data_IF_922462111748
#
_entry.id   IF_922462111748
#
_cell.length_a   1.000
_cell.length_b   1.000
_cell.length_c   1.000
_cell.angle_alpha   90.00
_cell.angle_beta   90.00
_cell.angle_gamma   90.00
#
_symmetry.space_group_name_H-M   'P 1'
#
loop_
_entity.id
_entity.type
_entity.pdbx_description
1 polymer ?
#
# COMPACT_ATOMS: atom_id res chain seq x y z
N UNK A 1 20.98 11.01 3.80
CA UNK A 1 21.51 9.74 3.37
C UNK A 1 23.29 10.30 3.21
N UNK A 2 23.69 9.20 4.01
CA UNK A 2 25.50 9.09 3.33
C UNK A 2 25.50 7.89 2.36
N UNK A 3 26.43 8.00 1.61
CA UNK A 3 27.00 6.93 0.58
C UNK A 3 26.29 5.53 0.72
N UNK A 4 26.78 5.21 2.41
CA UNK A 4 26.46 3.79 2.84
C UNK A 4 25.44 3.58 3.06
N UNK A 5 24.23 4.24 3.05
CA UNK A 5 22.78 3.97 2.81
C UNK A 5 22.33 3.61 1.74
N UNK A 6 23.15 3.79 0.22
CA UNK A 6 22.43 3.17 -0.89
C UNK A 6 22.64 2.42 -1.20
N UNK A 7 24.26 1.69 -0.66
CA UNK A 7 25.24 0.11 -1.03
C UNK A 7 23.73 -0.58 0.24
N UNK A 8 23.48 -0.06 1.08
CA UNK A 8 22.43 -0.81 2.03
C UNK A 8 21.19 -1.31 0.95
N UNK A 9 20.74 -0.68 0.15
CA UNK A 9 19.19 -1.03 -0.72
C UNK A 9 19.08 -2.25 -1.14
N UNK A 10 18.30 -2.85 -0.77
CA UNK A 10 17.95 -4.39 -1.14
C UNK A 10 16.65 -4.24 -2.56
N UNK A 11 16.47 -5.24 -3.07
CA UNK A 11 15.46 -5.33 -4.04
C UNK A 11 13.90 -5.73 -3.55
N UNK A 12 14.10 -5.61 -2.18
CA UNK A 12 12.41 -5.37 -1.02
C UNK A 12 12.33 -4.30 -1.12
N UNK A 13 13.16 -3.15 -1.05
CA UNK A 13 12.65 -1.81 -0.74
C UNK A 13 12.32 -1.02 -1.88
N UNK A 14 12.66 -1.46 -3.16
CA UNK A 14 12.42 -1.17 -4.34
C UNK A 14 10.77 -1.92 -4.66
N UNK A 15 10.04 -3.03 -4.37
CA UNK A 15 9.24 -3.84 -4.55
C UNK A 15 7.83 -2.98 -3.12
N UNK A 16 8.58 -2.31 -1.96
CA UNK A 16 7.69 -1.86 -1.18
C UNK A 16 7.37 -0.46 -1.85
N UNK A 17 7.82 0.07 -2.51
CA UNK A 17 7.62 1.88 -2.97
C UNK A 17 6.78 1.48 -4.53
N UNK A 18 6.03 -0.15 -4.77
CA UNK A 18 5.26 0.05 -5.55
C UNK A 18 3.48 0.26 -5.65
N UNK A 19 3.28 0.95 -6.43
CA UNK A 19 1.74 1.61 -5.99
C UNK A 19 0.90 0.25 -5.70
N UNK A 20 1.02 -1.06 -6.02
CA UNK A 20 0.61 -2.13 -5.44
C UNK A 20 0.83 -2.29 -4.11
N UNK A 21 2.14 -2.08 -3.47
CA UNK A 21 2.35 -2.63 -2.42
C UNK A 21 1.45 -1.45 -1.51
N UNK A 22 1.79 0.07 -1.90
CA UNK A 22 1.67 1.07 -0.75
C UNK A 22 0.13 1.26 -0.98
N UNK A 23 -0.90 0.56 -1.83
CA UNK A 23 -2.12 0.34 -1.78
C UNK A 23 -2.33 -0.37 -0.50
N UNK A 24 -1.68 -1.66 -1.04
CA UNK A 24 -1.93 -3.03 0.53
C UNK A 24 -2.20 -2.37 1.49
N UNK A 25 -0.77 -1.48 2.01
CA UNK A 25 -0.09 -1.51 3.12
C UNK A 25 -1.04 -0.01 3.57
N UNK A 26 -1.98 0.82 2.75
CA UNK A 26 -2.82 1.37 3.00
C UNK A 26 -4.23 1.60 3.17
N UNK A 27 -4.14 0.10 3.48
CA UNK A 27 -5.59 -0.67 3.76
C UNK A 27 -6.77 -0.17 2.91
N UNK A 28 -6.19 0.05 1.76
CA UNK A 28 -7.33 0.58 0.33
C UNK A 28 -8.13 -0.67 -0.02
N UNK A 29 -7.08 -1.81 0.29
CA UNK A 29 -7.55 -2.86 -0.61
C UNK A 29 -6.96 -3.92 0.68
N UNK A 30 -7.80 -5.27 0.82
CA UNK A 30 -7.48 -6.74 1.62
C UNK A 30 -6.47 -7.28 1.62
N UNK A 31 -6.09 -7.49 0.00
CA UNK A 31 -4.63 -8.18 -0.52
C UNK A 31 -4.12 -7.53 -1.63
N UNK A 32 -2.87 -7.98 -2.00
CA UNK A 32 -2.02 -7.82 -3.47
C UNK A 32 -2.53 -7.64 -4.22
N UNK A 33 -3.49 -8.72 -4.52
CA UNK A 33 -4.32 -9.39 -5.46
C UNK A 33 -5.27 -8.32 -6.28
N UNK A 34 -6.25 -8.06 -4.87
CA UNK A 34 -7.20 -7.15 -5.23
C UNK A 34 -6.77 -5.42 -5.46
N UNK A 35 -5.38 -5.35 -4.65
CA UNK A 35 -5.02 -3.59 -5.33
C UNK A 35 -4.82 -3.63 -6.10
N UNK A 36 -4.32 -4.79 -6.88
CA UNK A 36 -3.37 -4.87 -8.25
C UNK A 36 -4.83 -4.68 -9.40
N UNK A 37 -5.99 -5.67 -9.04
CA UNK A 37 -7.50 -4.99 -9.52
C UNK A 37 -7.30 -3.97 -9.47
N UNK A 38 -8.01 -3.46 -8.50
CA UNK A 38 -8.47 -1.79 -8.12
C UNK A 38 -7.66 -0.96 -9.15
N UNK A 39 -5.88 -0.69 -9.00
CA UNK A 39 -5.31 -0.64 -9.88
C UNK A 39 -5.66 -0.65 -11.07
N UNK A 40 -5.68 -2.09 -11.85
CA UNK A 40 -6.03 -2.20 -13.74
C UNK A 40 -7.70 -1.55 -13.86
N UNK A 41 -7.95 -1.52 -12.66
CA UNK A 41 -9.45 -1.36 -12.89
C UNK A 41 -9.98 0.53 -13.09
N UNK A 42 -8.81 0.93 -12.47
CA UNK A 42 -8.84 2.59 -12.49
C UNK A 42 -9.35 3.22 -10.99
N UNK A 43 -9.65 2.10 -9.98
CA UNK A 43 -10.39 2.79 -9.64
C UNK A 43 -9.39 3.26 -7.80
N UNK A 44 -7.94 3.65 -8.29
CA UNK A 44 -7.33 4.50 -7.82
C UNK A 44 -6.92 5.54 -8.55
N UNK A 45 -6.50 6.82 -7.52
CA UNK A 45 -5.96 7.49 -8.23
C UNK A 45 -4.78 8.60 -7.17
N UNK A 46 -4.38 9.13 -7.56
CA UNK A 46 -2.89 9.81 -6.92
C UNK A 46 -3.33 11.14 -7.54
N UNK A 47 -3.45 12.49 -6.25
CA UNK A 47 -3.36 13.82 -6.61
C UNK A 47 -4.66 13.78 -8.04
N UNK A 48 -5.93 13.00 -7.79
CA UNK A 48 -6.69 13.12 -8.34
C UNK A 48 -6.61 12.86 -9.78
N UNK A 49 -5.11 11.80 -10.48
CA UNK A 49 -5.35 11.27 -11.76
C UNK A 49 -5.31 10.00 -11.69
N UNK A 50 -6.00 9.03 -12.53
CA UNK A 50 -6.08 8.27 -12.13
C UNK A 50 -4.76 7.13 -12.55
N UNK A 51 -4.58 6.30 -11.68
CA UNK A 51 -3.19 5.40 -12.55
C UNK A 51 -3.81 4.12 -12.44
N UNK A 52 -3.34 3.47 -13.63
CA UNK A 52 -3.68 2.04 -14.12
C UNK A 52 -2.68 1.28 -14.15
N UNK A 53 -1.59 1.48 -13.66
CA UNK A 53 -0.18 0.94 -13.91
C UNK A 53 0.29 0.40 -12.68
N UNK A 54 0.01 -1.03 -11.96
CA UNK A 54 0.61 -1.49 -10.36
C UNK A 54 1.96 -1.31 -10.68
N UNK A 55 2.87 -1.28 -11.48
CA UNK A 55 4.05 -1.44 -11.50
C UNK A 55 5.06 0.03 -11.11
N UNK A 56 4.10 1.11 -11.01
CA UNK A 56 4.10 2.63 -10.40
C UNK A 56 5.06 3.15 -9.58
N UNK A 57 6.13 2.95 -9.40
CA UNK A 57 6.59 3.38 -8.53
C UNK A 57 6.38 5.27 -7.33
N UNK A 58 5.85 4.90 -6.70
CA UNK A 58 5.06 6.25 -5.95
C UNK A 58 6.23 6.77 -5.15
N UNK A 59 6.25 7.91 -5.35
CA UNK A 59 7.46 9.13 -5.00
C UNK A 59 6.48 9.44 -3.26
N UNK A 60 7.45 9.81 -2.45
CA UNK A 60 7.10 10.16 -0.94
C UNK A 60 6.11 11.06 -1.09
N UNK A 61 5.88 12.09 -1.66
CA UNK A 61 5.29 12.92 -2.22
C UNK A 61 3.57 12.89 -2.19
N UNK A 62 3.66 11.42 -3.28
CA UNK A 62 2.28 11.30 -3.70
C UNK A 62 1.43 10.17 -2.82
N UNK A 63 2.44 9.50 -2.08
CA UNK A 63 1.76 8.32 -1.45
C UNK A 63 0.64 9.00 -0.78
N UNK A 64 0.89 10.15 0.37
CA UNK A 64 -0.34 10.37 1.38
C UNK A 64 -1.76 10.99 0.43
N UNK A 65 -1.17 11.40 -1.15
CA UNK A 65 -2.49 11.65 -2.01
C UNK A 65 -3.02 10.44 -2.66
N UNK A 66 -2.82 9.19 -2.32
CA UNK A 66 -3.05 8.07 -2.81
C UNK A 66 -4.74 7.79 -2.46
N UNK A 67 -5.42 8.09 -3.05
CA UNK A 67 -7.16 7.80 -2.87
C UNK A 67 -8.16 6.89 -4.11
N UNK A 68 -9.17 6.45 -3.39
CA UNK A 68 -10.17 5.88 -4.35
C UNK A 68 -10.38 7.49 -5.61
N UNK A 69 -10.50 6.92 -6.65
CA UNK A 69 -10.84 8.06 -7.52
C UNK A 69 -12.63 7.94 -7.74
N UNK A 70 -12.67 9.40 -7.76
CA UNK A 70 -13.88 10.05 -7.32
C UNK A 70 -15.04 9.77 -8.68
N UNK A 71 -15.01 8.98 -9.61
CA UNK A 71 -16.02 8.11 -10.51
C UNK A 71 -16.08 6.78 -10.55
N UNK A 72 -15.72 5.87 -9.27
CA UNK A 72 -15.29 4.91 -8.67
C UNK A 72 -17.00 5.02 -7.95
N UNK A 73 -17.44 3.86 -7.78
CA UNK A 73 -18.61 2.98 -7.00
C UNK A 73 -17.97 3.20 -5.55
N UNK A 74 -16.44 2.87 -5.53
CA UNK A 74 -15.66 2.29 -3.99
C UNK A 74 -15.71 3.74 -3.39
N UNK A 75 -15.74 5.01 -3.92
CA UNK A 75 -15.53 6.46 -3.46
C UNK A 75 -16.99 6.56 -2.57
N UNK A 76 -18.25 5.93 -2.49
CA UNK A 76 -19.14 6.47 -1.37
C UNK A 76 -18.49 5.24 -0.44
N UNK A 77 -18.48 5.83 0.57
CA UNK A 77 -18.00 5.16 1.71
C UNK A 77 -19.26 3.73 2.34
N UNK A 78 -20.27 3.84 1.42
CA UNK A 78 -21.54 2.83 1.80
C UNK A 78 -21.66 1.84 1.27
N UNK A 79 -20.45 1.88 0.15
CA UNK A 79 -20.21 0.21 -0.53
C UNK A 79 -20.03 -0.72 -0.27
N UNK A 80 -20.51 -1.91 -0.27
CA UNK A 80 -20.42 -3.19 0.56
C UNK A 80 -19.08 -3.45 0.87
N UNK A 81 -18.36 -3.09 -0.74
CA UNK A 81 -16.50 -3.78 -0.65
C UNK A 81 -15.97 -3.20 0.44
N UNK A 82 -16.00 -1.65 0.58
CA UNK A 82 -15.45 -0.75 1.21
C UNK A 82 -15.70 -0.65 2.55
N UNK A 83 -17.38 -1.14 2.77
CA UNK A 83 -16.90 -1.63 4.33
C UNK A 83 -16.52 -2.92 4.88
N UNK A 84 -16.34 -3.94 4.20
CA UNK A 84 -15.71 -5.04 4.06
C UNK A 84 -13.94 -5.01 4.35
N UNK A 85 -13.84 -4.13 3.23
CA UNK A 85 -11.94 -3.68 3.29
C UNK A 85 -11.80 -2.76 4.46
N UNK A 86 -12.93 -1.87 5.32
CA UNK A 86 -12.36 -0.94 6.43
C UNK A 86 -12.53 -2.22 7.66
N UNK A 87 -13.43 -2.97 7.64
CA UNK A 87 -13.50 -4.08 8.60
C UNK A 87 -12.32 -4.72 9.08
N UNK A 88 -11.75 -4.80 7.67
CA UNK A 88 -10.67 -6.14 7.92
C UNK A 88 -9.17 -5.03 8.13
N UNK A 89 -9.08 -3.87 7.89
CA UNK A 89 -7.99 -3.15 8.14
C UNK A 89 -7.75 -2.81 9.63
N UNK A 90 -9.13 -2.22 10.01
CA UNK A 90 -8.74 -2.56 11.78
C UNK A 90 -8.45 -4.04 12.79
N UNK A 91 -8.32 -4.72 12.25
CA UNK A 91 -7.74 -5.97 12.42
C UNK A 91 -6.09 -6.20 12.10
N UNK A 92 -5.80 -5.93 11.28
CA UNK A 92 -4.20 -5.98 10.84
C UNK A 92 -3.10 -4.67 11.36
N UNK A 93 -3.05 -4.02 12.18
CA UNK A 93 -2.30 -3.26 12.57
C UNK A 93 -1.35 -3.98 13.66
N UNK A 94 -1.27 -5.21 13.53
CA UNK A 94 -0.46 -5.69 15.11
C UNK A 94 0.07 -6.97 14.31
N UNK A 95 1.31 -6.64 13.68
CA UNK A 95 2.10 -8.05 13.16
C UNK A 95 3.30 -7.50 12.63
N UNK A 96 4.00 -6.17 13.15
CA UNK A 96 5.10 -6.06 13.10
C UNK A 96 5.84 -5.45 14.15
N UNK A 97 5.87 -5.86 15.23
CA UNK A 97 7.31 -5.78 16.02
C UNK A 97 7.25 -6.48 17.19
N UNK A 98 7.44 -8.02 16.52
CA UNK A 98 9.05 -9.24 17.25
C UNK A 98 9.14 -9.60 16.18
N UNK A 99 10.35 -8.85 16.41
CA UNK A 99 11.83 -10.05 16.03
C UNK A 99 13.20 -8.79 16.40
N UNK A 100 13.44 -8.81 17.23
CA UNK A 100 14.31 -8.52 18.36
C UNK A 100 14.80 -9.14 19.60
N UNK A 101 15.92 -9.81 20.07
CA UNK A 101 16.11 -10.30 20.75
C UNK A 101 16.02 -11.91 21.40
N UNK A 102 16.90 -13.14 21.00
CA UNK A 102 17.18 -14.05 21.40
C UNK A 102 18.60 -14.60 20.49
N UNK A 103 19.49 -14.30 20.82
CA UNK A 103 20.81 -14.19 21.46
C UNK A 103 21.76 -14.22 22.21
N UNK A 104 22.49 -14.74 23.21
CA UNK A 104 23.36 -14.93 23.90
C UNK A 104 22.50 -15.33 25.37
N UNK A 105 22.98 -16.84 25.56
CA UNK A 105 23.49 -17.39 26.89
C UNK A 105 23.08 -18.89 27.00
N UNK A 106 24.46 -19.74 26.84
CA UNK A 106 24.28 -21.09 27.13
C UNK A 106 25.38 -22.00 26.32
#
# INVERSE_FOLDING_TARGET
AVLDDVLDLTVEDILERRLQTVVFRKGLAKSIYQARQLIVHGHIAINNRRVTIPSYLVKREEEDKITYAPQSPLANPEHKLRQAIMMTATGQTQTETKTQGEGESG
#
